data_IF_132346887864
#
_entry.id   IF_132346887864
#
_cell.length_a   1.000
_cell.length_b   1.000
_cell.length_c   1.000
_cell.angle_alpha   90.00
_cell.angle_beta   90.00
_cell.angle_gamma   90.00
#
_symmetry.space_group_name_H-M   'P 1'
#
loop_
_entity.id
_entity.type
_entity.pdbx_description
1 polymer ?
#
# COMPACT_ATOMS: atom_id res chain seq x y z
N UNK A 1 30.95 -12.57 -9.23
CA UNK A 1 30.40 -11.62 -8.09
C UNK A 1 28.95 -11.80 -7.40
N UNK A 2 28.78 -11.71 -6.44
CA UNK A 2 27.86 -11.98 -5.49
C UNK A 2 26.97 -11.04 -5.26
N UNK A 3 26.38 -10.95 -6.18
CA UNK A 3 24.83 -9.91 -6.09
C UNK A 3 24.41 -10.28 -4.69
N UNK A 4 23.99 -10.27 -4.25
CA UNK A 4 23.74 -9.95 -2.51
C UNK A 4 22.42 -11.00 -2.97
N UNK A 5 22.09 -12.24 -3.09
CA UNK A 5 20.80 -13.49 -2.90
C UNK A 5 19.81 -13.60 -1.67
N UNK A 6 20.52 -12.84 -0.72
CA UNK A 6 19.28 -12.74 0.39
C UNK A 6 18.52 -11.54 0.90
N UNK A 7 18.77 -10.39 0.10
CA UNK A 7 17.74 -9.15 -0.06
C UNK A 7 16.49 -10.00 0.04
N UNK A 8 15.72 -9.23 1.65
CA UNK A 8 14.41 -9.88 1.60
C UNK A 8 13.69 -8.69 1.20
N UNK A 9 12.70 -8.74 0.51
CA UNK A 9 12.10 -7.29 0.08
C UNK A 9 10.50 -7.86 0.11
N UNK A 10 10.05 -6.50 0.84
CA UNK A 10 8.38 -6.49 1.46
C UNK A 10 8.16 -5.83 0.13
N UNK A 11 6.29 -6.55 0.01
CA UNK A 11 5.71 -6.24 -1.20
C UNK A 11 4.19 -6.00 0.18
N UNK A 12 3.64 -4.63 0.04
CA UNK A 12 1.87 -4.16 0.37
C UNK A 12 1.43 -4.64 -0.90
N UNK A 13 0.50 -5.28 -0.89
CA UNK A 13 -0.52 -5.79 -2.13
C UNK A 13 -1.96 -5.72 -1.56
N UNK A 14 -2.55 -5.37 -2.28
CA UNK A 14 -4.07 -5.81 -2.94
C UNK A 14 -4.43 -6.82 -2.10
N UNK A 15 -5.73 -6.96 -1.65
CA UNK A 15 -6.53 -8.07 -1.11
C UNK A 15 -6.81 -9.20 -2.82
N UNK A 16 -5.64 -9.72 -3.17
CA UNK A 16 -5.71 -10.79 -4.57
C UNK A 16 -5.48 -11.87 -4.52
N UNK A 17 -5.51 -12.87 -4.93
CA UNK A 17 -4.99 -14.03 -5.26
C UNK A 17 -3.64 -14.40 -6.54
N UNK A 18 -2.52 -14.84 -6.77
CA UNK A 18 -2.17 -14.71 -7.71
C UNK A 18 -1.31 -13.96 -8.25
N UNK A 19 -1.15 -12.91 -7.48
CA UNK A 19 0.28 -11.89 -7.71
C UNK A 19 1.56 -12.09 -7.29
N UNK A 20 1.84 -13.49 -6.83
CA UNK A 20 3.05 -13.72 -6.16
C UNK A 20 3.91 -13.67 -7.43
N UNK A 21 3.73 -14.54 -8.18
CA UNK A 21 4.51 -15.31 -9.11
C UNK A 21 5.06 -14.21 -10.15
N UNK A 22 4.25 -13.06 -10.62
CA UNK A 22 4.28 -11.64 -11.56
C UNK A 22 5.32 -11.01 -10.65
N UNK A 23 4.70 -10.77 -9.32
CA UNK A 23 5.63 -10.15 -8.50
C UNK A 23 7.32 -10.58 -8.28
N UNK A 24 7.35 -11.55 -8.19
CA UNK A 24 8.80 -12.19 -8.00
C UNK A 24 9.12 -11.74 -9.46
N UNK A 25 8.93 -12.68 -10.64
CA UNK A 25 9.06 -12.37 -11.88
C UNK A 25 9.97 -10.73 -12.04
N UNK A 26 8.77 -10.07 -11.79
CA UNK A 26 8.83 -8.39 -11.95
C UNK A 26 10.32 -7.97 -10.91
N UNK A 27 10.47 -8.69 -10.20
CA UNK A 27 11.11 -7.61 -9.20
C UNK A 27 12.69 -8.60 -8.88
N UNK A 28 12.75 -9.74 -9.69
CA UNK A 28 13.30 -10.91 -9.50
C UNK A 28 14.30 -11.30 -8.06
N UNK A 29 13.37 -11.37 -7.35
CA UNK A 29 12.74 -11.97 -6.20
C UNK A 29 12.54 -13.25 -6.05
N UNK A 30 13.39 -14.36 -4.90
CA UNK A 30 12.91 -15.45 -5.28
C UNK A 30 11.58 -16.08 -4.04
N UNK A 31 10.78 -16.69 -3.71
CA UNK A 31 10.10 -16.34 -2.69
C UNK A 31 10.61 -16.59 -1.44
N UNK A 32 11.56 -17.15 -1.05
CA UNK A 32 12.19 -17.17 0.04
C UNK A 32 12.82 -16.20 0.62
N UNK A 33 12.63 -15.11 0.13
CA UNK A 33 12.96 -13.74 0.10
C UNK A 33 11.83 -12.74 0.00
N UNK A 34 10.81 -13.17 -0.07
CA UNK A 34 9.42 -12.59 -0.26
C UNK A 34 8.65 -12.55 1.04
N UNK A 35 7.80 -11.52 1.16
CA UNK A 35 7.38 -11.28 2.65
C UNK A 35 6.12 -10.13 2.10
N UNK A 36 4.92 -10.44 2.27
CA UNK A 36 3.59 -9.55 1.83
C UNK A 36 3.06 -9.72 2.72
N UNK A 37 2.87 -8.47 3.21
CA UNK A 37 1.41 -7.42 3.56
C UNK A 37 0.34 -7.76 2.73
N UNK A 38 -0.69 -8.31 2.86
CA UNK A 38 -1.86 -8.12 1.67
C UNK A 38 -2.84 -6.95 2.96
N UNK A 39 -3.50 -5.99 2.29
CA UNK A 39 -4.59 -4.70 2.69
C UNK A 39 -5.70 -4.51 1.23
N UNK A 40 -6.85 -4.18 2.21
CA UNK A 40 -7.44 -3.42 1.01
C UNK A 40 -6.41 -2.39 0.06
N UNK A 41 -6.39 -2.18 -1.06
CA UNK A 41 -5.88 -1.26 -1.91
C UNK A 41 -4.59 -0.97 -1.56
N UNK A 42 -3.66 -1.93 -0.24
CA UNK A 42 -2.68 -1.92 -0.34
C UNK A 42 -2.11 0.18 0.29
N UNK A 43 -3.37 0.39 0.93
CA UNK A 43 -3.05 1.44 1.07
C UNK A 43 -2.76 1.38 2.76
N UNK A 44 -1.85 2.70 2.92
CA UNK A 44 -1.42 3.05 4.54
C UNK A 44 -2.40 4.14 4.88
N UNK A 45 -3.48 3.97 5.42
CA UNK A 45 -4.22 5.25 6.14
C UNK A 45 -3.33 6.14 6.98
N UNK A 46 -2.84 5.81 7.75
CA UNK A 46 -1.80 6.28 8.89
C UNK A 46 -0.53 5.60 9.28
N UNK A 47 0.45 7.02 9.20
CA UNK A 47 1.49 6.78 10.18
C UNK A 47 1.70 5.92 11.22
N UNK A 48 0.93 5.90 11.99
CA UNK A 48 1.34 5.17 13.40
C UNK A 48 0.18 4.04 13.40
N UNK A 49 -0.05 3.61 12.49
CA UNK A 49 -1.27 1.75 12.35
C UNK A 49 -0.52 1.34 11.95
N UNK A 50 -1.56 0.13 12.18
CA UNK A 50 -0.97 -1.50 12.24
C UNK A 50 -0.23 -1.82 11.17
N UNK A 51 -0.38 -1.33 9.53
CA UNK A 51 0.24 -1.87 8.77
C UNK A 51 1.78 -1.12 8.40
N UNK A 52 1.15 0.19 9.06
CA UNK A 52 3.19 1.03 9.48
C UNK A 52 3.96 0.20 10.47
N UNK A 53 3.45 0.01 11.46
CA UNK A 53 3.94 -0.94 12.49
C UNK A 53 4.63 -2.33 11.98
N UNK A 54 3.79 -2.89 11.09
CA UNK A 54 4.43 -3.83 10.56
C UNK A 54 5.16 -3.96 9.83
N UNK A 55 5.36 -2.43 8.75
CA UNK A 55 6.53 -2.18 7.60
C UNK A 55 7.78 -2.17 8.63
N UNK A 56 7.57 -1.67 9.72
CA UNK A 56 8.74 -1.14 10.83
C UNK A 56 9.33 -2.32 11.22
N UNK A 57 8.89 -3.64 11.80
CA UNK A 57 8.95 -4.77 12.16
C UNK A 57 9.79 -5.83 10.93
N UNK A 58 9.26 -5.29 9.63
CA UNK A 58 9.71 -6.25 8.80
C UNK A 58 11.33 -5.54 8.25
N UNK A 59 11.26 -4.07 8.68
CA UNK A 59 12.95 -4.36 8.21
C UNK A 59 13.79 -4.04 9.38
N UNK A 60 13.30 -4.39 10.79
CA UNK A 60 13.91 -4.44 11.73
C UNK A 60 14.54 -5.90 12.20
N UNK A 61 13.49 -6.61 11.88
CA UNK A 61 13.55 -8.36 12.20
C UNK A 61 14.03 -8.92 11.19
N UNK A 62 13.27 -8.69 10.05
CA UNK A 62 13.55 -9.42 9.04
C UNK A 62 14.37 -8.72 7.92
N UNK A 63 15.28 -7.81 8.19
CA UNK A 63 16.30 -7.30 7.54
C UNK A 63 16.06 -6.96 5.80
N UNK A 64 14.43 -6.22 6.17
CA UNK A 64 14.19 -5.66 4.88
C UNK A 64 14.78 -4.56 3.97
N UNK A 65 14.90 -4.58 2.70
CA UNK A 65 16.14 -3.74 2.20
C UNK A 65 15.36 -2.79 1.14
N UNK A 66 14.04 -3.48 0.76
CA UNK A 66 13.76 -2.99 -0.38
C UNK A 66 12.04 -3.16 -0.13
N UNK A 67 11.26 -2.41 -0.69
CA UNK A 67 9.50 -2.68 0.05
C UNK A 67 8.84 -1.88 -1.61
N UNK A 68 7.91 -2.68 -2.02
CA UNK A 68 6.96 -2.23 -2.80
C UNK A 68 5.60 -1.93 -2.29
N UNK A 69 5.03 -0.91 -2.57
CA UNK A 69 3.88 -0.58 -2.67
C UNK A 69 2.77 -1.16 -3.99
N UNK A 70 1.84 -2.19 -4.02
CA UNK A 70 1.47 -2.85 -5.52
C UNK A 70 0.03 -2.38 -5.41
N UNK A 71 -0.13 -1.82 -6.53
CA UNK A 71 -1.59 -1.28 -7.22
C UNK A 71 -2.31 -2.00 -7.70
N UNK A 72 -3.24 -2.29 -7.92
CA UNK A 72 -4.41 -2.42 -9.23
C UNK A 72 -4.75 -1.38 -9.83
N UNK A 73 -4.75 -1.52 -10.96
CA UNK A 73 -5.21 -0.53 -12.28
C UNK A 73 -5.97 -1.24 -12.63
N UNK A 74 -7.38 -1.04 -13.18
CA UNK A 74 -8.76 -1.73 -13.85
C UNK A 74 -9.18 -2.64 -13.15
N UNK A 75 -9.11 -2.64 -12.05
CA UNK A 75 -9.92 -3.53 -11.09
C UNK A 75 -11.58 -2.73 -11.21
N UNK A 76 -12.36 -3.29 -12.03
CA UNK A 76 -13.34 -2.74 -12.10
C UNK A 76 -13.91 -3.35 -10.83
N UNK A 77 -13.97 -2.05 -9.85
CA UNK A 77 -14.32 -2.27 -8.12
C UNK A 77 -15.71 -3.07 -8.57
N UNK A 78 -16.01 -3.80 -8.52
CA UNK A 78 -17.05 -4.92 -7.85
C UNK A 78 -17.81 -4.16 -6.75
N UNK A 79 -17.38 -2.78 -6.95
CA UNK A 79 -18.16 -1.50 -6.17
C UNK A 79 -19.94 -1.89 -6.34
N UNK A 80 -20.55 -2.77 -7.66
CA UNK A 80 -21.60 -2.38 -7.37
C UNK A 80 -22.24 -4.04 -6.20
N UNK A 81 -21.53 -5.02 -5.63
CA UNK A 81 -22.05 -6.15 -5.12
C UNK A 81 -21.56 -5.89 -3.52
N UNK A 82 -20.45 -5.14 -3.51
CA UNK A 82 -19.89 -4.75 -2.18
C UNK A 82 -20.99 -3.69 -1.51
N UNK A 83 -21.11 -2.73 -2.64
CA UNK A 83 -22.02 -1.74 -2.04
C UNK A 83 -23.90 -2.01 -1.73
N UNK A 84 -24.39 -3.25 -2.35
CA UNK A 84 -25.55 -3.71 -2.39
C UNK A 84 -25.53 -4.23 -1.27
N UNK A 85 -24.79 -5.03 -0.43
CA UNK A 85 -24.90 -5.35 0.60
C UNK A 85 -24.55 -4.92 1.62
N UNK A 86 -23.42 -3.50 1.52
CA UNK A 86 -23.76 -2.14 2.86
C UNK A 86 -25.22 -1.68 3.20
N UNK A 87 -25.93 -1.48 1.88
CA UNK A 87 -27.29 -0.67 2.02
C UNK A 87 -28.39 -1.51 2.97
N UNK A 88 -27.78 -2.92 2.91
CA UNK A 88 -28.88 -3.88 4.43
C UNK A 88 -28.33 -3.69 5.44
N UNK A 89 -27.53 -2.80 5.77
CA UNK A 89 -26.75 -1.98 6.77
C UNK A 89 -26.99 -0.91 7.04
N UNK A 90 -27.61 0.10 6.65
CA UNK A 90 -27.69 1.30 6.72
C UNK A 90 -27.62 1.82 8.09
N UNK A 91 -28.67 1.15 9.03
CA UNK A 91 -28.70 1.94 10.22
C UNK A 91 -27.54 1.35 11.33
N UNK A 92 -26.45 0.66 11.00
CA UNK A 92 -25.45 0.32 11.02
C UNK A 92 -24.06 1.26 10.69
N UNK A 93 -24.56 1.74 9.34
CA UNK A 93 -23.70 2.99 8.92
C UNK A 93 -24.18 3.99 9.47
N UNK A 94 -25.29 4.65 9.60
CA UNK A 94 -25.28 5.49 9.98
C UNK A 94 -24.47 5.83 11.55
N UNK A 95 -24.83 4.43 12.69
CA UNK A 95 -24.11 4.74 13.91
C UNK A 95 -22.33 5.09 13.93
N UNK A 96 -21.92 3.92 12.76
CA UNK A 96 -20.68 3.97 12.02
C UNK A 96 -20.19 5.94 11.82
N UNK A 97 -21.07 6.41 10.71
CA UNK A 97 -20.53 7.78 10.70
C UNK A 97 -20.98 8.49 11.70
N UNK A 98 -21.81 8.28 12.73
CA UNK A 98 -21.59 8.92 13.64
C UNK A 98 -20.42 9.30 15.04
N UNK A 99 -19.79 7.62 15.07
CA UNK A 99 -18.54 7.43 15.62
C UNK A 99 -17.14 8.34 15.29
N UNK A 100 -17.05 7.77 13.72
CA UNK A 100 -16.26 8.42 12.96
C UNK A 100 -16.09 10.26 13.15
N UNK A 101 -17.07 10.49 13.22
CA UNK A 101 -17.47 12.24 13.24
C UNK A 101 -16.80 12.70 14.55
N UNK A 102 -17.08 11.99 15.66
CA UNK A 102 -17.19 12.56 16.95
C UNK A 102 -16.26 11.29 17.61
N UNK A 103 -15.18 10.98 17.28
CA UNK A 103 -14.30 10.03 17.96
C UNK A 103 -12.92 10.02 17.11
N UNK A 104 -12.86 11.92 17.47
CA UNK A 104 -11.68 12.31 17.15
C UNK A 104 -10.52 12.26 17.85
N UNK A 105 -9.10 12.02 17.84
CA UNK A 105 -8.35 12.17 16.57
C UNK A 105 -8.32 10.74 15.84
N UNK A 106 -8.56 9.20 16.11
CA UNK A 106 -8.32 8.68 15.44
C UNK A 106 -8.55 7.97 13.84
N UNK A 107 -10.03 8.64 13.73
CA UNK A 107 -10.16 8.81 12.57
C UNK A 107 -10.24 10.26 11.76
N UNK A 108 -9.45 10.65 10.76
CA UNK A 108 -9.30 11.63 9.73
C UNK A 108 -10.65 11.89 9.10
N UNK A 109 -11.42 12.52 9.75
CA UNK A 109 -12.58 12.94 9.56
C UNK A 109 -13.49 13.31 7.92
N UNK A 110 -14.18 11.75 7.75
CA UNK A 110 -14.94 11.72 6.39
C UNK A 110 -16.41 10.71 7.10
N UNK A 111 -16.55 10.29 5.60
CA UNK A 111 -17.76 9.09 5.98
C UNK A 111 -17.30 7.62 5.92
N UNK A 112 -18.10 6.50 6.73
CA UNK A 112 -17.48 5.42 6.25
C UNK A 112 -17.75 5.06 4.72
N UNK A 113 -18.13 5.89 3.82
CA UNK A 113 -18.34 5.51 2.26
C UNK A 113 -16.90 5.72 1.57
N UNK A 114 -16.50 7.24 2.40
CA UNK A 114 -14.99 7.88 1.61
C UNK A 114 -14.00 6.66 2.41
N UNK A 115 -14.09 6.33 3.43
CA UNK A 115 -13.19 4.91 3.63
C UNK A 115 -12.95 3.88 3.20
N UNK A 116 -14.04 3.34 2.72
CA UNK A 116 -14.35 2.53 2.34
C UNK A 116 -13.85 2.00 0.51
N UNK A 117 -14.24 3.39 0.05
CA UNK A 117 -13.87 3.28 -1.34
C UNK A 117 -12.24 4.30 -1.46
N UNK A 118 -11.62 4.63 -0.53
CA UNK A 118 -10.07 5.00 -0.92
C UNK A 118 -9.38 4.06 -1.49
N UNK A 119 -9.41 4.04 -2.97
CA UNK A 119 -8.70 3.09 -3.80
C UNK A 119 -8.43 4.10 -4.74
N UNK A 120 -7.64 4.97 -5.43
CA UNK A 120 -7.15 5.52 -5.99
C UNK A 120 -5.48 5.45 -6.11
N UNK A 121 -5.14 5.41 -7.35
CA UNK A 121 -3.60 5.80 -7.52
C UNK A 121 -3.24 6.82 -6.75
N UNK A 122 -3.22 7.43 -6.46
CA UNK A 122 -2.99 8.51 -5.08
C UNK A 122 -2.35 7.76 -3.67
N UNK A 123 -3.53 7.09 -3.71
CA UNK A 123 -3.24 5.76 -1.96
C UNK A 123 -1.49 5.13 -2.28
N UNK A 124 -1.51 4.95 -3.39
CA UNK A 124 -0.20 4.60 -3.60
C UNK A 124 1.08 5.02 -3.85
N UNK A 125 1.14 6.04 -4.39
CA UNK A 125 1.64 7.88 -4.24
C UNK A 125 1.95 8.12 -2.55
N UNK A 126 0.94 8.02 -2.22
CA UNK A 126 0.68 8.67 -0.49
C UNK A 126 1.20 7.70 0.19
N UNK A 127 1.07 6.07 0.02
CA UNK A 127 1.44 5.26 0.95
C UNK A 127 3.24 5.40 0.92
N UNK A 128 3.75 5.24 -0.60
CA UNK A 128 4.91 5.19 -0.45
C UNK A 128 5.85 6.16 -0.03
N UNK A 129 5.18 7.77 -0.23
CA UNK A 129 5.66 8.93 0.50
C UNK A 129 5.64 8.55 2.29
N UNK A 130 4.92 7.91 2.38
CA UNK A 130 4.68 8.06 3.90
C UNK A 130 5.56 7.04 4.54
N UNK A 131 5.47 5.61 3.72
CA UNK A 131 6.93 4.78 3.99
C UNK A 131 8.88 5.46 4.14
N UNK A 132 8.38 6.38 3.15
CA UNK A 132 9.83 6.85 2.93
C UNK A 132 10.30 8.04 3.80
N UNK A 133 9.14 8.78 4.18
CA UNK A 133 9.50 9.62 5.35
C UNK A 133 9.31 9.49 6.29
N UNK A 134 8.82 8.43 6.99
CA UNK A 134 8.74 7.88 8.45
C UNK A 134 10.28 7.96 8.95
N UNK A 135 9.91 8.93 10.19
CA UNK A 135 11.49 8.58 11.08
C UNK A 135 11.73 7.58 11.46
N UNK A 136 11.05 6.58 11.68
CA UNK A 136 11.69 4.93 11.76
C UNK A 136 12.30 4.48 10.87
N UNK A 137 11.61 4.44 9.31
CA UNK A 137 12.51 3.86 8.20
C UNK A 137 13.97 4.72 7.52
N UNK A 138 14.80 3.44 7.58
CA UNK A 138 16.15 3.69 7.27
C UNK A 138 16.66 4.30 6.23
N UNK A 139 17.21 5.54 5.99
CA UNK A 139 17.46 5.91 4.30
C UNK A 139 17.82 4.77 3.49
N UNK A 140 18.32 3.78 3.81
CA UNK A 140 19.17 2.77 3.07
C UNK A 140 17.76 1.79 2.63
N UNK A 141 16.62 1.56 2.69
CA UNK A 141 15.39 1.08 2.58
C UNK A 141 14.97 1.44 1.51
N UNK A 142 14.95 1.37 -0.10
CA UNK A 142 14.20 1.43 -1.29
C UNK A 142 13.02 1.58 -1.01
N UNK A 143 12.31 2.50 -1.40
CA UNK A 143 10.84 2.50 -1.51
C UNK A 143 10.12 2.77 -2.79
N UNK A 144 9.23 1.94 -3.35
CA UNK A 144 8.54 2.11 -5.12
C UNK A 144 7.63 1.66 -5.33
N UNK A 145 6.53 1.95 -5.66
CA UNK A 145 5.43 1.91 -6.24
C UNK A 145 5.65 1.23 -7.44
N UNK A 146 4.52 -0.43 -7.32
CA UNK A 146 3.74 -0.98 -8.77
C UNK A 146 2.59 -0.72 -8.90
N UNK A 147 1.94 -1.02 -10.36
CA UNK A 147 0.60 -1.30 -10.51
C UNK A 147 0.62 -2.59 -11.40
N UNK A 148 -0.25 -3.13 -11.15
CA UNK A 148 -0.64 -4.37 -11.71
C UNK A 148 -1.86 -4.12 -12.84
N UNK A 149 -1.55 -4.26 -13.99
CA UNK A 149 -2.97 -4.33 -14.74
C UNK A 149 -3.66 -5.88 -14.73
N UNK A 150 -4.47 -5.87 -14.79
CA UNK A 150 -4.91 -6.82 -15.46
C UNK A 150 -6.06 -6.50 -17.40
N UNK A 151 -5.23 -7.21 -18.07
CA UNK A 151 -5.60 -7.97 -19.94
C UNK A 151 -5.77 -8.45 -19.45
N UNK A 152 -7.28 -9.05 -20.30
CA UNK A 152 -7.57 -10.35 -20.22
C UNK A 152 -7.61 -11.43 -19.57
N UNK A 153 -7.64 -11.11 -18.51
CA UNK A 153 -8.24 -11.59 -16.97
C UNK A 153 -6.36 -11.87 -16.72
N UNK A 154 -5.33 -12.00 -17.17
CA UNK A 154 -4.08 -11.83 -16.85
C UNK A 154 -3.42 -11.07 -16.55
N UNK A 155 -3.00 -10.55 -15.06
CA UNK A 155 -2.21 -9.83 -14.54
C UNK A 155 -0.56 -9.54 -15.21
N UNK A 156 -0.34 -8.58 -15.43
CA UNK A 156 1.09 -8.08 -15.56
C UNK A 156 1.48 -6.75 -14.89
N UNK A 157 2.54 -6.29 -14.90
CA UNK A 157 2.93 -4.98 -14.17
C UNK A 157 3.51 -4.09 -15.33
N UNK A 158 3.22 -3.14 -14.57
CA UNK A 158 3.48 -1.71 -15.03
C UNK A 158 3.83 -0.99 -14.22
N UNK A 159 5.39 -0.61 -14.38
CA UNK A 159 6.15 0.21 -12.90
C UNK A 159 5.37 1.57 -13.58
N UNK A 160 5.40 2.41 -12.19
CA UNK A 160 4.83 3.91 -12.71
C UNK A 160 6.10 4.99 -12.79
N UNK A 161 6.25 5.35 -13.39
CA UNK A 161 7.44 6.05 -13.39
C UNK A 161 7.56 7.32 -12.71
N UNK A 162 6.04 7.92 -12.12
CA UNK A 162 6.28 8.83 -11.43
C UNK A 162 6.83 8.98 -9.74
N UNK A 163 6.40 7.31 -9.81
CA UNK A 163 6.86 6.54 -8.42
C UNK A 163 8.22 6.28 -8.13
N UNK A 164 8.85 6.41 -9.65
CA UNK A 164 10.54 6.22 -9.61
C UNK A 164 11.52 7.44 -9.07
N UNK A 165 11.10 9.05 -9.34
CA UNK A 165 11.67 10.02 -8.96
C UNK A 165 11.31 10.40 -7.60
N UNK A 166 12.08 9.63 -6.56
CA UNK A 166 12.11 10.34 -5.58
C UNK A 166 13.32 11.85 -6.09
N UNK A 167 12.40 12.42 -6.27
CA UNK A 167 13.01 14.08 -6.47
C UNK A 167 14.19 14.64 -4.57
N UNK A 168 14.84 14.39 -4.18
CA UNK A 168 15.34 15.38 -3.40
C UNK A 168 14.87 16.46 -3.55
N UNK A 169 13.46 17.10 -2.22
CA UNK A 169 13.33 18.06 -1.90
C UNK A 169 14.27 18.91 -2.16
N UNK A 170 14.67 19.86 -2.59
CA UNK A 170 15.58 21.09 -2.30
C UNK A 170 15.44 21.70 -1.06
N UNK A 171 16.89 21.17 0.08
CA UNK A 171 17.09 22.11 1.24
C UNK A 171 16.77 23.59 1.27
N UNK A 172 15.14 23.83 1.16
CA UNK A 172 15.11 25.06 1.79
C UNK A 172 13.65 24.85 2.59
N UNK A 173 13.99 25.15 3.55
CA UNK A 173 12.79 25.49 4.90
C UNK A 173 13.62 24.70 6.41
N UNK A 174 14.94 25.65 6.50
CA UNK A 174 15.11 25.95 8.05
C UNK A 174 15.64 27.13 7.88
N UNK A 175 14.42 27.81 8.30
CA UNK A 175 14.79 29.51 8.86
C UNK A 175 13.64 29.72 10.41
#
# INVERSE_FOLDING_TARGET
MNVNQNKKVLFLTDIENGLEPILQEATNTSAENMLTIQSYGAGISHPYGEIMRSVIFAIYQEDVEEIFVVGTKDKKTSAGNGLTQLETMKDKIQTLDYLFQNCKPEFLGGTVDEWLNENSSDTIEKSVDMIRHHPLVPSYVKVRGLFVHHKDGEPSIVEDPAIKTGQALPDHCLS
#
